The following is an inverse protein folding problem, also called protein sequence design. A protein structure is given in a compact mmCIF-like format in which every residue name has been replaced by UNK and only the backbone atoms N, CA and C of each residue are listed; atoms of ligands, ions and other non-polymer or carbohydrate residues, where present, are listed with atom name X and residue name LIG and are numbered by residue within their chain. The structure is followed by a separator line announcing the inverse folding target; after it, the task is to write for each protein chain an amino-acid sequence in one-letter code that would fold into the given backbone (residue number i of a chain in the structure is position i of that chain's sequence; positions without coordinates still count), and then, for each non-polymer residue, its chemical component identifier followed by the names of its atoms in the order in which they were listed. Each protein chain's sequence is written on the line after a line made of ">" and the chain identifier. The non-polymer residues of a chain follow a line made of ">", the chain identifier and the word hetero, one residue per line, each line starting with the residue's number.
data_IF_021792697858
#
_entry.id   IF_021792697858
#
_cell.length_a   1.000
_cell.length_b   1.000
_cell.length_c   1.000
_cell.angle_alpha   90.00
_cell.angle_beta   90.00
_cell.angle_gamma   90.00
#
_symmetry.space_group_name_H-M   'P 1'
#
loop_
_entity.id
_entity.type
_entity.pdbx_description
1 polymer ?
#
# COMPACT_ATOMS: atom_id res chain seq x y z
N UNK A 1 12.78 -1.49 4.39
CA UNK A 1 11.74 -0.20 5.35
C UNK A 1 10.58 -0.90 4.62
N UNK A 2 9.49 -0.80 5.55
CA UNK A 2 8.30 -0.90 4.76
C UNK A 2 7.39 0.21 4.40
N UNK A 3 6.99 0.57 3.48
CA UNK A 3 6.44 1.99 2.54
C UNK A 3 4.68 1.02 2.86
N UNK A 4 3.99 2.50 3.19
CA UNK A 4 2.80 2.27 2.79
C UNK A 4 2.06 3.20 1.63
N UNK A 5 1.91 2.70 0.85
CA UNK A 5 1.17 3.15 -0.37
C UNK A 5 -0.11 3.76 -0.41
N UNK A 6 -0.50 4.59 -0.96
CA UNK A 6 -2.38 4.71 -1.26
C UNK A 6 -2.61 4.63 -2.54
N UNK A 7 -3.52 3.62 -2.61
CA UNK A 7 -4.14 3.39 -4.56
C UNK A 7 -4.91 3.68 -4.53
N UNK A 8 -5.32 4.10 -5.97
CA UNK A 8 -6.13 4.87 -6.24
C UNK A 8 -6.92 3.92 -7.21
N UNK A 9 -8.29 3.99 -6.97
CA UNK A 9 -9.47 3.44 -7.83
C UNK A 9 -8.88 3.10 -9.38
N UNK A 10 -8.73 2.08 -9.76
CA UNK A 10 -8.13 1.65 -11.16
C UNK A 10 -6.85 1.57 -10.95
N UNK A 11 -6.01 1.41 -9.93
CA UNK A 11 -4.44 1.23 -9.63
C UNK A 11 -3.55 1.44 -10.50
N UNK A 12 -3.90 2.85 -11.19
CA UNK A 12 -2.62 3.44 -11.56
C UNK A 12 -1.91 4.03 -10.98
N UNK A 13 -2.11 4.39 -9.76
CA UNK A 13 -1.88 5.75 -8.98
C UNK A 13 -1.23 5.15 -7.62
N UNK A 14 0.15 5.08 -7.40
CA UNK A 14 0.73 4.76 -6.30
C UNK A 14 1.53 6.37 -5.38
N UNK A 15 0.67 6.58 -4.45
CA UNK A 15 1.25 7.38 -3.30
C UNK A 15 1.93 7.28 -2.20
N UNK A 16 3.09 7.06 -2.44
CA UNK A 16 3.94 7.14 -0.61
C UNK A 16 3.22 7.96 0.10
N UNK A 17 2.62 7.00 1.43
CA UNK A 17 1.91 8.01 2.19
C UNK A 17 2.83 8.22 3.34
N UNK A 18 3.68 6.56 3.58
CA UNK A 18 4.47 6.53 5.14
C UNK A 18 5.74 5.61 4.77
N UNK A 19 6.03 5.62 5.97
CA UNK A 19 7.30 4.45 5.58
C UNK A 19 7.35 4.06 7.08
N UNK A 20 8.25 3.02 7.64
CA UNK A 20 8.47 2.50 8.80
C UNK A 20 9.41 1.45 8.83
N UNK A 21 9.81 1.13 9.89
CA UNK A 21 10.98 0.31 10.05
C UNK A 21 10.81 -1.12 10.23
N UNK A 22 9.00 -0.66 11.20
CA UNK A 22 9.15 -2.25 11.23
C UNK A 22 7.43 -2.40 10.85
N UNK A 23 6.75 -3.42 10.73
CA UNK A 23 6.08 -3.95 10.30
C UNK A 23 4.84 -3.83 11.27
N UNK A 24 4.82 -3.71 12.11
CA UNK A 24 3.65 -3.77 13.27
C UNK A 24 3.46 -2.07 13.00
N UNK A 25 4.39 -1.29 13.22
CA UNK A 25 4.20 0.46 13.20
C UNK A 25 3.52 0.42 11.40
N UNK A 26 4.04 0.14 10.77
CA UNK A 26 3.11 0.13 9.69
C UNK A 26 1.86 -0.45 9.42
N UNK A 27 1.73 -1.33 10.23
CA UNK A 27 0.28 -2.11 10.35
C UNK A 27 -0.97 -1.15 11.12
N UNK A 28 -0.89 -0.58 12.04
CA UNK A 28 -1.03 0.32 12.78
C UNK A 28 -1.92 1.72 11.82
N UNK A 29 -0.25 2.00 11.48
CA UNK A 29 -0.50 3.45 10.67
C UNK A 29 -1.92 3.17 9.54
N UNK A 30 -2.04 1.90 8.97
CA UNK A 30 -2.59 1.51 7.55
C UNK A 30 -4.10 1.44 8.29
N UNK A 31 -4.44 0.72 9.72
CA UNK A 31 -5.48 0.50 10.08
C UNK A 31 -6.07 1.98 10.49
N UNK A 32 -5.24 2.78 10.98
CA UNK A 32 -6.13 4.21 11.46
C UNK A 32 -6.32 5.19 9.80
N UNK A 33 -5.67 4.46 8.64
CA UNK A 33 -5.37 5.38 7.82
C UNK A 33 -7.55 4.77 7.44
N UNK A 34 -7.14 3.96 7.14
CA UNK A 34 -8.67 2.66 6.28
C UNK A 34 -9.51 3.22 7.55
N UNK A 35 -9.18 3.67 8.84
CA UNK A 35 -10.78 4.07 9.77
C UNK A 35 -11.33 5.05 9.21
N UNK A 36 -10.04 6.17 8.82
CA UNK A 36 -10.52 7.59 8.20
C UNK A 36 -11.34 7.31 6.91
N UNK A 37 -11.46 6.59 5.86
CA UNK A 37 -11.05 6.22 4.51
C UNK A 37 -13.14 5.90 4.82
N UNK A 38 -13.90 7.01 3.94
CA UNK A 38 -15.24 6.86 3.98
C UNK A 38 -15.62 6.00 2.57
N UNK A 39 -16.89 6.06 2.88
CA UNK A 39 -17.08 4.92 1.38
C UNK A 39 -17.26 5.51 0.21
N UNK A 40 -17.04 6.69 -0.17
CA UNK A 40 -16.65 6.98 -1.22
C UNK A 40 -15.44 7.29 -1.68
N UNK A 41 -15.00 6.83 -0.99
CA UNK A 41 -13.27 7.09 -1.15
C UNK A 41 -12.66 5.51 -2.12
N UNK A 42 -12.13 5.79 -3.08
CA UNK A 42 -12.07 4.53 -3.42
C UNK A 42 -10.84 4.03 -3.29
N UNK A 43 -10.06 4.29 -2.41
CA UNK A 43 -8.55 4.14 -2.16
C UNK A 43 -8.33 3.14 -1.42
N UNK A 44 -7.40 2.29 -1.82
CA UNK A 44 -6.87 1.05 -0.56
C UNK A 44 -5.67 1.30 0.00
N UNK A 45 -5.21 1.10 0.79
CA UNK A 45 -3.66 1.14 1.29
C UNK A 45 -3.21 -0.21 1.61
N UNK A 46 -1.74 -0.31 1.14
CA UNK A 46 -0.70 -1.28 0.94
C UNK A 46 0.35 -0.96 1.79
N UNK A 47 0.83 -2.00 2.31
CA UNK A 47 2.22 -1.99 3.07
C UNK A 47 3.10 -2.93 2.11
N UNK A 48 4.21 -2.06 1.75
CA UNK A 48 5.50 -2.73 0.70
C UNK A 48 6.52 -3.00 1.50
N UNK A 49 6.96 -4.17 1.82
CA UNK A 49 8.53 -4.17 2.00
C UNK A 49 9.56 -3.44 1.07
N UNK A 50 10.36 -2.91 1.15
CA UNK A 50 11.25 -2.11 -0.22
C UNK A 50 12.28 -1.48 0.42
N UNK A 51 13.27 -1.45 -0.25
CA UNK A 51 14.72 -0.26 0.27
C UNK A 51 14.53 1.05 -0.12
N UNK A 52 13.63 0.96 -0.73
CA UNK A 52 13.34 2.69 -1.40
C UNK A 52 11.91 2.84 -2.06
N UNK A 53 11.80 4.24 -2.26
CA UNK A 53 10.12 4.23 -2.61
C UNK A 53 10.21 3.56 -4.47
N UNK A 54 11.39 3.74 -5.10
CA UNK A 54 11.31 3.35 -6.41
C UNK A 54 11.39 1.69 -6.75
N UNK A 55 11.98 0.58 -5.77
CA UNK A 55 11.66 -0.62 -5.78
C UNK A 55 10.48 -0.72 -5.27
N UNK A 56 9.93 -0.08 -4.03
CA UNK A 56 8.43 -0.38 -4.01
C UNK A 56 7.48 -0.48 -5.02
N UNK A 57 7.85 0.81 -5.73
CA UNK A 57 6.43 0.88 -7.10
C UNK A 57 6.77 -0.42 -8.08
N UNK A 58 8.20 -0.40 -7.98
CA UNK A 58 8.31 -1.95 -9.29
C UNK A 58 7.89 -3.18 -8.50
N UNK A 59 7.61 -2.90 -7.43
CA UNK A 59 6.85 -4.32 -6.68
C UNK A 59 5.74 -4.40 -6.75
N UNK A 60 4.60 -3.28 -6.43
CA UNK A 60 3.71 -2.91 -6.98
C UNK A 60 2.84 -2.99 -8.17
N UNK A 61 3.92 -2.67 -9.01
CA UNK A 61 3.68 -3.33 -10.14
C UNK A 61 4.03 -4.71 -11.03
N UNK A 62 4.76 -4.86 -10.43
CA UNK A 62 5.19 -6.31 -11.08
C UNK A 62 4.26 -7.29 -10.34
N UNK A 63 2.96 -7.00 -9.51
CA UNK A 63 2.29 -7.75 -8.73
C UNK A 63 0.48 -7.68 -9.29
N UNK A 64 0.71 -6.96 -10.65
CA UNK A 64 -0.23 -6.86 -10.68
C UNK A 64 -1.53 -8.24 -11.00
N UNK A 65 -0.42 -9.06 -11.28
CA UNK A 65 -0.54 -10.61 -11.88
C UNK A 65 -1.26 -10.99 -11.15
N UNK A 66 -2.89 -11.47 -11.77
CA UNK A 66 -3.86 -11.88 -10.57
C UNK A 66 -3.53 -13.06 -10.57
N UNK A 67 -3.87 -13.62 -8.90
CA UNK A 67 -3.57 -14.71 -8.09
C UNK A 67 -4.65 -15.11 -7.32
N UNK A 68 -5.67 -15.91 -8.10
CA UNK A 68 -7.44 -16.02 -7.45
C UNK A 68 -6.75 -16.71 -6.10
N UNK A 69 -6.52 -17.25 -6.15
CA UNK A 69 -5.66 -18.74 -4.85
C UNK A 69 -5.14 -16.91 -3.82
N UNK A 70 -5.13 -16.72 -4.10
CA UNK A 70 -4.42 -15.85 -3.61
C UNK A 70 -4.72 -14.61 -2.38
N UNK A 71 -5.98 -14.54 -2.79
CA UNK A 71 -6.39 -13.67 -1.58
C UNK A 71 -6.93 -13.62 -0.68
#
# INVERSE_FOLDING_TARGET
>A
MYFIYKISSGGNKLDPINQFDRYPDAKKAVRSLREQLTPEDNHTFRIIFAANTEEAERRLREKREPHPGEE
#
